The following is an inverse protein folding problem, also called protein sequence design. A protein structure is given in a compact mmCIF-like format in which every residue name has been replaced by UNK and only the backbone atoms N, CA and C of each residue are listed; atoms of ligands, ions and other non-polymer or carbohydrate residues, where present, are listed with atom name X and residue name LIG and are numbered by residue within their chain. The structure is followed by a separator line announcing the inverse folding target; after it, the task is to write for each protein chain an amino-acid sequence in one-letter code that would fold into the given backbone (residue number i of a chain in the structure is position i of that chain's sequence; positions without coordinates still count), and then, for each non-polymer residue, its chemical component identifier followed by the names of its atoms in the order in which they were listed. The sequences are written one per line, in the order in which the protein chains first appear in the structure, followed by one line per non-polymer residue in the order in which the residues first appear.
data_IF_888015111953
#
_entry.id   IF_888015111953
#
_cell.length_a   1.000
_cell.length_b   1.000
_cell.length_c   1.000
_cell.angle_alpha   90.00
_cell.angle_beta   90.00
_cell.angle_gamma   90.00
#
_symmetry.space_group_name_H-M   'P 1'
#
loop_
_entity.id
_entity.type
_entity.pdbx_description
1 polymer ?
#
# COMPACT_ATOMS: atom_id res chain seq x y z
N UNK A 1 -5.66 -38.12 -16.41
CA UNK A 1 -4.53 -37.32 -15.48
C UNK A 1 -4.58 -36.22 -16.18
N UNK A 2 -4.93 -35.12 -14.69
CA UNK A 2 -5.26 -34.13 -14.96
C UNK A 2 -3.66 -33.39 -15.09
N UNK A 3 -3.54 -32.77 -15.86
CA UNK A 3 -2.22 -31.57 -16.34
C UNK A 3 -2.18 -31.08 -15.77
N UNK A 4 -1.67 -30.63 -14.26
CA UNK A 4 -1.79 -29.17 -13.83
C UNK A 4 -0.73 -28.17 -14.44
N UNK A 5 -1.62 -27.02 -15.07
CA UNK A 5 -0.92 -26.26 -15.94
C UNK A 5 -0.43 -25.58 -14.82
N UNK A 6 1.06 -25.27 -15.46
CA UNK A 6 2.15 -24.40 -14.45
C UNK A 6 1.51 -22.66 -14.79
N UNK A 7 0.62 -22.48 -13.72
CA UNK A 7 0.10 -21.25 -13.32
C UNK A 7 0.99 -20.06 -12.95
N UNK A 8 1.38 -19.31 -13.97
CA UNK A 8 2.83 -18.19 -13.63
C UNK A 8 2.12 -17.62 -12.31
N UNK A 9 3.03 -16.56 -11.62
CA UNK A 9 2.39 -15.96 -10.37
C UNK A 9 0.65 -15.53 -10.47
N UNK A 10 0.07 -15.44 -9.28
CA UNK A 10 -1.38 -14.69 -9.38
C UNK A 10 -1.04 -12.99 -10.28
N UNK A 11 -2.55 -12.73 -10.65
CA UNK A 11 -2.52 -11.43 -11.32
C UNK A 11 -2.90 -11.35 -10.12
N UNK A 12 -2.91 -9.29 -10.30
CA UNK A 12 -2.96 -8.98 -9.12
C UNK A 12 -3.44 -7.41 -9.29
N UNK A 13 -4.89 -6.82 -9.23
CA UNK A 13 -4.97 -5.74 -9.84
C UNK A 13 -4.93 -4.96 -7.98
N UNK A 14 -3.95 -3.63 -8.53
CA UNK A 14 -3.77 -2.51 -7.63
C UNK A 14 -4.56 -1.09 -7.38
N UNK A 15 -5.02 -0.75 -6.79
CA UNK A 15 -5.34 1.01 -6.64
C UNK A 15 -4.97 1.73 -6.11
N UNK A 16 -4.01 2.39 -7.22
CA UNK A 16 -2.97 3.74 -6.34
C UNK A 16 -3.86 5.07 -6.70
N UNK A 17 -3.57 5.70 -5.42
CA UNK A 17 -4.70 7.39 -5.49
C UNK A 17 -3.58 8.34 -5.02
N UNK A 18 -3.57 9.22 -5.81
CA UNK A 18 -2.82 10.40 -5.14
C UNK A 18 -3.69 11.41 -5.02
N UNK A 19 -3.69 11.76 -3.67
CA UNK A 19 -4.78 13.27 -2.97
C UNK A 19 -4.12 13.95 -3.17
N UNK A 20 -4.76 15.13 -3.70
CA UNK A 20 -4.15 16.59 -3.89
C UNK A 20 -5.38 17.82 -4.46
N UNK A 21 -5.38 18.56 -3.72
CA UNK A 21 -5.94 19.66 -4.58
C UNK A 21 -4.64 20.48 -5.86
N UNK A 22 -3.81 20.30 -4.94
CA UNK A 22 -3.03 21.26 -6.11
C UNK A 22 -2.58 20.20 -7.64
N UNK A 23 -2.49 18.98 -7.28
CA UNK A 23 -2.00 17.81 -8.60
C UNK A 23 -2.86 17.94 -9.16
N UNK A 24 -4.49 17.56 -8.62
CA UNK A 24 -5.62 17.24 -9.04
C UNK A 24 -6.28 18.27 -10.39
N UNK A 25 -5.55 19.68 -9.19
CA UNK A 25 -6.27 21.33 -10.17
C UNK A 25 -4.82 21.24 -11.05
N UNK A 26 -3.47 20.80 -11.62
CA UNK A 26 -2.83 20.65 -12.12
C UNK A 26 -1.97 22.10 -11.97
N UNK A 27 -1.72 22.32 -10.75
CA UNK A 27 -0.75 23.58 -9.98
C UNK A 27 0.80 23.10 -10.18
N UNK A 28 0.81 21.77 -9.82
CA UNK A 28 1.92 20.67 -10.08
C UNK A 28 1.48 19.37 -10.54
N UNK A 29 3.14 18.78 -11.31
CA UNK A 29 2.95 17.51 -11.50
C UNK A 29 2.81 16.86 -10.44
N UNK A 30 2.09 15.47 -10.33
CA UNK A 30 1.78 14.63 -9.25
C UNK A 30 3.36 13.76 -9.40
N UNK A 31 3.93 13.36 -8.33
CA UNK A 31 5.10 12.31 -8.04
C UNK A 31 4.68 11.26 -7.27
N UNK A 32 3.47 11.47 -7.18
CA UNK A 32 3.08 10.00 -6.06
C UNK A 32 2.54 8.99 -6.30
N UNK A 33 1.85 8.64 -7.53
CA UNK A 33 1.38 7.97 -8.53
C UNK A 33 2.37 7.21 -9.05
N UNK A 34 3.47 7.98 -10.23
CA UNK A 34 4.71 7.77 -10.06
C UNK A 34 5.68 6.51 -9.53
N UNK A 35 5.89 7.52 -8.12
CA UNK A 35 6.75 6.43 -7.35
C UNK A 35 5.78 5.47 -7.01
N UNK A 36 4.95 5.23 -6.72
CA UNK A 36 3.95 3.94 -5.92
C UNK A 36 3.77 3.04 -7.36
N UNK A 37 3.69 3.67 -8.79
CA UNK A 37 4.21 2.51 -9.64
C UNK A 37 5.20 1.97 -9.64
N UNK A 38 6.08 2.58 -9.63
CA UNK A 38 7.25 2.13 -9.94
C UNK A 38 8.02 1.36 -8.59
N UNK A 39 8.09 1.86 -7.31
CA UNK A 39 8.12 0.91 -6.17
C UNK A 39 7.26 -0.32 -6.40
N UNK A 40 5.92 -0.73 -6.93
CA UNK A 40 4.89 -2.23 -6.63
C UNK A 40 5.49 -3.16 -7.91
N UNK A 41 6.08 -2.02 -8.95
CA UNK A 41 6.47 -2.72 -9.83
C UNK A 41 7.98 -3.55 -9.93
N UNK A 42 8.56 -3.26 -9.19
CA UNK A 42 10.05 -3.42 -8.65
C UNK A 42 10.10 -4.72 -7.21
N UNK A 43 8.64 -4.21 -6.47
CA UNK A 43 8.97 -5.00 -5.18
C UNK A 43 8.13 -6.34 -5.42
N UNK A 44 7.38 -6.46 -6.33
CA UNK A 44 6.33 -7.68 -6.83
C UNK A 44 6.71 -8.51 -8.13
N UNK A 45 7.14 -10.02 -8.08
CA UNK A 45 7.04 -10.84 -8.86
C UNK A 45 5.76 -10.75 -9.93
N UNK A 46 4.75 -10.46 -9.31
CA UNK A 46 3.06 -10.67 -9.90
C UNK A 46 2.99 -9.80 -11.20
N UNK A 47 2.15 -10.22 -12.34
CA UNK A 47 1.57 -8.91 -12.95
C UNK A 47 0.77 -8.27 -12.46
N UNK A 48 0.44 -7.37 -12.67
CA UNK A 48 0.20 -6.17 -11.68
C UNK A 48 -0.67 -4.88 -12.60
N UNK A 49 -2.08 -4.95 -12.46
CA UNK A 49 -2.82 -3.98 -13.64
C UNK A 49 -3.31 -2.89 -12.49
N UNK A 50 -2.83 -2.28 -12.73
CA UNK A 50 -2.86 -0.69 -11.94
C UNK A 50 -4.00 0.51 -12.25
N UNK A 51 -5.22 0.66 -11.11
CA UNK A 51 -6.14 1.34 -11.11
C UNK A 51 -5.42 2.68 -10.70
N UNK A 52 -5.02 3.79 -11.20
CA UNK A 52 -4.82 4.98 -10.99
C UNK A 52 -5.44 6.12 -10.62
N UNK A 53 -5.75 6.79 -9.88
CA UNK A 53 -6.82 7.83 -9.54
C UNK A 53 -5.72 9.21 -9.01
N UNK A 54 -6.14 10.55 -9.36
CA UNK A 54 -5.81 11.55 -9.17
C UNK A 54 -6.77 12.58 -8.86
N UNK A 55 -6.72 12.74 -7.56
CA UNK A 55 -8.63 13.40 -7.13
C UNK A 55 -7.86 14.12 -6.69
N UNK A 56 -9.26 15.23 -5.57
CA UNK A 56 -9.09 16.46 -4.79
C UNK A 56 -9.20 15.63 -3.33
N UNK A 57 -8.95 16.96 -2.41
CA UNK A 57 -8.85 16.63 -0.86
C UNK A 57 -10.23 16.81 -0.15
N UNK A 58 -11.24 15.75 -0.92
CA UNK A 58 -12.79 15.71 -0.57
C UNK A 58 -13.28 14.62 -0.01
N UNK A 59 -13.55 14.75 1.02
CA UNK A 59 -13.82 12.97 1.78
C UNK A 59 -14.77 12.37 1.20
N UNK A 60 -15.87 12.92 0.38
CA UNK A 60 -16.51 12.29 -0.24
C UNK A 60 -16.12 11.56 -1.31
N UNK A 61 -15.27 12.52 -1.86
CA UNK A 61 -14.66 11.71 -3.12
C UNK A 61 -14.04 10.55 -3.08
N UNK A 62 -12.99 11.03 -1.73
CA UNK A 62 -11.78 9.81 -1.68
C UNK A 62 -12.56 8.74 -1.09
N UNK A 63 -13.24 8.78 -0.62
CA UNK A 63 -14.94 7.60 0.34
C UNK A 63 -15.41 6.48 -1.18
N UNK A 64 -15.45 7.71 -2.10
CA UNK A 64 -16.24 7.09 -3.40
C UNK A 64 -15.19 6.59 -4.11
N UNK A 65 -13.71 6.78 -4.54
CA UNK A 65 -12.91 6.55 -5.10
C UNK A 65 -12.66 4.85 -4.32
N UNK A 66 -12.40 5.20 -2.62
CA UNK A 66 -11.91 3.43 -2.49
C UNK A 66 -12.85 2.52 -2.71
N UNK A 67 -13.73 2.93 -2.40
CA UNK A 67 -15.19 1.92 -2.92
C UNK A 67 -15.00 1.32 -4.62
N UNK A 68 -15.40 2.64 -5.10
CA UNK A 68 -15.15 1.60 -6.54
C UNK A 68 -13.99 0.88 -6.81
N UNK A 69 -12.28 1.03 -6.27
CA UNK A 69 -11.77 0.66 -6.68
C UNK A 69 -11.78 -1.19 -5.98
N UNK A 70 -12.24 -0.87 -4.96
CA UNK A 70 -12.53 -2.51 -3.77
C UNK A 70 -13.47 -3.13 -4.91
N UNK A 71 -14.83 -2.34 -5.26
CA UNK A 71 -15.78 -3.22 -6.10
C UNK A 71 -14.71 -3.64 -7.64
N UNK A 72 -13.98 -2.81 -8.23
CA UNK A 72 -13.20 -2.96 -9.28
C UNK A 72 -12.66 -4.45 -9.27
N UNK A 73 -11.73 -5.12 -7.88
CA UNK A 73 -11.22 -6.26 -7.44
C UNK A 73 -9.83 -5.39 -7.60
N UNK A 74 -9.93 -4.18 -6.67
CA UNK A 74 -8.41 -4.22 -6.17
C UNK A 74 -8.26 -4.40 -4.82
N UNK A 75 -6.91 -5.94 -4.96
CA UNK A 75 -7.05 -6.84 -3.57
C UNK A 75 -6.12 -5.84 -2.96
N UNK A 76 -5.48 -4.78 -3.29
CA UNK A 76 -4.36 -3.75 -2.13
C UNK A 76 -4.63 -2.21 -2.89
N UNK A 77 -5.33 -1.03 -1.84
CA UNK A 77 -5.55 0.07 -2.42
C UNK A 77 -4.94 1.07 -1.43
N UNK A 78 -3.54 1.42 -2.18
CA UNK A 78 -2.74 2.67 -1.82
C UNK A 78 -3.10 4.04 -2.25
N UNK A 79 -3.00 5.08 -0.79
CA UNK A 79 -3.45 6.70 -1.45
C UNK A 79 -2.31 7.10 -0.99
N UNK A 80 -1.86 8.10 -1.24
CA UNK A 80 -0.55 9.01 -0.68
C UNK A 80 -1.25 10.23 -0.99
N UNK A 81 -0.95 11.45 0.55
CA UNK A 81 -1.41 13.14 0.49
C UNK A 81 -2.66 12.82 1.86
N UNK A 82 -3.04 13.95 1.65
CA UNK A 82 -3.93 14.18 2.82
C UNK A 82 -3.80 13.46 4.21
N UNK A 83 -2.82 13.32 4.44
CA UNK A 83 -2.78 12.74 6.17
C UNK A 83 -2.12 13.31 7.30
N UNK A 84 -1.66 14.56 6.97
CA UNK A 84 -1.37 14.97 8.11
C UNK A 84 -2.63 15.97 8.91
N UNK A 85 -2.12 16.73 9.69
CA UNK A 85 -3.77 17.34 10.60
C UNK A 85 -3.79 18.96 9.75
N UNK A 86 -3.65 19.29 8.74
CA UNK A 86 -4.75 20.25 7.98
C UNK A 86 -5.67 20.25 8.02
N UNK A 87 -6.61 21.34 7.99
CA UNK A 87 -8.20 21.20 7.81
C UNK A 87 -8.72 20.24 6.78
N UNK A 88 -7.67 20.57 5.27
CA UNK A 88 -8.09 19.88 4.14
C UNK A 88 -7.47 18.46 4.25
N UNK A 89 -6.21 18.14 5.31
CA UNK A 89 -6.44 16.65 5.27
C UNK A 89 -7.65 15.82 5.94
N UNK A 90 -8.02 15.19 4.86
CA UNK A 90 -8.86 14.38 5.16
C UNK A 90 -9.10 12.67 4.64
N UNK A 91 -7.84 12.67 4.43
CA UNK A 91 -8.19 11.05 4.13
C UNK A 91 -7.94 10.21 5.02
N UNK A 92 -7.45 10.20 6.36
CA UNK A 92 -7.71 9.34 7.07
C UNK A 92 -9.37 9.35 7.52
N UNK A 93 -9.88 10.17 7.83
CA UNK A 93 -11.22 10.19 7.42
C UNK A 93 -12.55 9.43 6.51
N UNK A 94 -11.71 10.00 5.46
CA UNK A 94 -12.44 9.13 4.25
C UNK A 94 -12.34 7.71 4.29
N UNK A 95 -10.99 7.25 4.84
CA UNK A 95 -10.72 5.86 4.85
C UNK A 95 -11.31 5.05 6.14
N UNK A 96 -11.42 5.72 7.50
CA UNK A 96 -12.26 4.92 8.45
C UNK A 96 -13.57 4.85 7.58
N UNK A 97 -14.27 6.27 6.99
CA UNK A 97 -16.01 5.92 6.92
C UNK A 97 -16.04 4.64 5.98
N UNK A 98 -15.09 4.53 5.16
CA UNK A 98 -15.57 3.05 4.41
C UNK A 98 -15.08 1.77 4.89
N UNK A 99 -14.15 1.41 5.88
CA UNK A 99 -13.89 0.30 6.91
C UNK A 99 -14.56 -0.72 7.06
N UNK A 100 -14.48 -1.60 6.88
CA UNK A 100 -15.00 -2.74 7.59
C UNK A 100 -14.10 -3.01 8.75
N UNK A 101 -13.03 -3.53 8.80
CA UNK A 101 -12.04 -3.21 10.24
C UNK A 101 -10.76 -2.18 9.91
N UNK A 102 -10.42 -2.09 10.98
CA UNK A 102 -9.22 -1.31 11.35
C UNK A 102 -8.20 -2.10 11.41
N UNK A 103 -7.27 -1.68 11.02
CA UNK A 103 -5.83 -2.18 11.11
C UNK A 103 -4.85 -1.04 11.19
N UNK A 104 -4.41 -0.84 12.76
CA UNK A 104 -3.95 0.07 13.54
C UNK A 104 -2.53 -0.06 13.33
N UNK A 105 -2.26 -1.47 13.50
CA UNK A 105 -0.33 -1.76 13.16
C UNK A 105 0.20 -1.12 12.50
N UNK A 106 -0.35 -1.04 11.46
CA UNK A 106 -0.27 -0.43 10.38
C UNK A 106 0.25 1.30 10.14
N UNK A 107 -0.48 1.99 10.91
CA UNK A 107 -0.47 3.71 11.02
C UNK A 107 0.89 3.56 12.29
N UNK A 108 0.83 2.22 13.43
CA UNK A 108 1.98 2.47 14.09
C UNK A 108 3.35 1.89 13.65
N UNK A 109 3.77 1.35 12.79
CA UNK A 109 4.48 1.14 12.31
C UNK A 109 5.25 2.01 11.43
N UNK A 110 4.13 2.66 10.37
CA UNK A 110 4.63 3.91 9.34
C UNK A 110 5.18 5.18 10.47
N UNK A 111 4.40 5.20 11.34
CA UNK A 111 5.16 6.41 12.38
C UNK A 111 6.53 6.53 12.78
N UNK A 112 6.17 4.94 13.50
CA UNK A 112 7.54 4.60 14.24
C UNK A 112 8.38 4.71 12.83
N UNK A 113 8.66 4.34 11.36
CA UNK A 113 9.75 4.30 10.36
C UNK A 113 10.10 5.88 9.90
N UNK A 114 9.18 6.75 9.75
CA UNK A 114 9.13 7.99 9.77
C UNK A 114 9.88 8.69 10.70
N UNK A 115 9.29 8.74 12.04
CA UNK A 115 10.32 9.37 13.60
C UNK A 115 11.77 9.21 12.99
N UNK A 116 12.09 8.25 12.41
CA UNK A 116 13.69 8.29 12.38
C UNK A 116 14.23 9.05 11.57
N UNK A 117 13.53 9.80 10.96
CA UNK A 117 13.80 10.33 9.79
C UNK A 117 13.66 12.17 9.92
N UNK A 118 12.19 12.37 10.43
CA UNK A 118 11.60 13.70 10.97
C UNK A 118 11.09 13.50 12.53
N UNK A 119 11.12 14.40 13.25
CA UNK A 119 10.16 14.53 14.22
C UNK A 119 8.87 14.85 14.01
N UNK A 120 8.59 15.49 13.23
CA UNK A 120 6.63 15.90 12.70
C UNK A 120 6.21 14.77 12.11
N UNK A 121 7.13 13.96 12.04
CA UNK A 121 5.89 12.59 11.47
C UNK A 121 5.28 11.92 12.68
N UNK A 122 5.14 12.23 13.87
CA UNK A 122 4.24 11.91 15.08
C UNK A 122 2.80 13.07 14.76
N UNK A 123 2.90 14.07 14.04
CA UNK A 123 1.69 14.56 13.48
C UNK A 123 1.06 14.09 12.20
N UNK A 124 1.31 12.37 11.71
CA UNK A 124 1.05 11.89 10.81
C UNK A 124 -0.61 11.20 11.35
N UNK A 125 -1.62 10.76 10.64
CA UNK A 125 -2.83 10.37 10.74
C UNK A 125 -3.12 9.50 9.85
N UNK A 126 -1.93 8.73 9.39
CA UNK A 126 -2.15 7.52 8.57
C UNK A 126 -2.72 6.02 9.34
N UNK A 127 -3.85 5.72 8.54
CA UNK A 127 -4.68 4.51 8.96
C UNK A 127 -4.33 3.39 7.72
N UNK A 128 -4.35 2.38 7.92
CA UNK A 128 -4.86 1.36 7.27
C UNK A 128 -6.34 0.42 7.67
N UNK A 129 -7.47 -0.23 6.35
CA UNK A 129 -7.94 -0.77 7.02
C UNK A 129 -8.55 -1.66 5.76
N UNK A 130 -9.39 -2.35 6.08
CA UNK A 130 -9.98 -3.72 5.47
C UNK A 130 -11.51 -3.49 4.86
N UNK A 131 -11.60 -3.46 3.75
CA UNK A 131 -13.06 -3.90 3.23
C UNK A 131 -12.77 -4.55 2.27
N UNK A 132 -14.38 -5.48 2.34
CA UNK A 132 -14.16 -6.91 1.91
C UNK A 132 -13.09 -7.79 1.64
N UNK A 133 -12.52 -8.09 0.84
CA UNK A 133 -11.33 -8.72 0.33
C UNK A 133 -10.28 -7.73 -0.26
N UNK A 134 -10.36 -6.20 0.30
CA UNK A 134 -8.95 -5.71 -0.19
C UNK A 134 -8.56 -4.55 1.26
N UNK A 135 -7.40 -4.87 1.32
CA UNK A 135 -6.42 -4.04 2.07
C UNK A 135 -6.28 -2.80 1.77
N UNK A 136 -6.63 -1.44 2.30
CA UNK A 136 -6.75 0.01 2.14
C UNK A 136 -5.52 0.19 3.17
N UNK A 137 -4.49 0.96 2.06
CA UNK A 137 -3.83 1.91 3.53
C UNK A 137 -3.21 3.64 2.76
N UNK A 138 -3.18 4.11 3.98
CA UNK A 138 -2.93 5.50 3.45
C UNK A 138 -1.47 5.61 3.53
N UNK A 139 -0.55 6.17 3.45
CA UNK A 139 0.80 6.72 2.79
C UNK A 139 1.62 7.73 2.61
N UNK A 140 2.17 8.50 3.35
CA UNK A 140 2.73 9.51 3.16
C UNK A 140 2.47 10.46 1.73
N UNK A 141 2.69 11.90 1.56
CA UNK A 141 2.74 12.40 0.95
C UNK A 141 3.91 12.31 -0.14
N UNK A 142 4.98 12.41 0.67
CA UNK A 142 6.26 12.75 -0.08
C UNK A 142 6.64 11.42 -0.83
N UNK A 143 7.23 11.38 -2.04
CA UNK A 143 8.03 10.16 -3.11
C UNK A 143 8.87 8.96 -2.23
N UNK A 144 9.71 10.07 -1.41
CA UNK A 144 10.94 9.07 -0.90
C UNK A 144 10.44 8.98 0.40
N UNK A 145 9.41 9.55 1.34
CA UNK A 145 8.66 8.75 2.04
C UNK A 145 7.85 7.67 2.02
N UNK A 146 7.40 7.41 0.61
CA UNK A 146 6.42 6.08 0.66
C UNK A 146 7.82 4.96 0.22
N UNK A 147 8.84 5.32 -0.34
CA UNK A 147 9.36 4.27 -0.56
C UNK A 147 9.95 3.79 0.81
N UNK A 148 10.40 4.76 2.11
CA UNK A 148 10.81 4.53 3.10
C UNK A 148 10.02 3.75 3.86
N UNK A 149 8.74 4.24 4.09
CA UNK A 149 7.68 3.49 4.64
C UNK A 149 7.56 2.05 4.51
N UNK A 150 7.20 1.44 2.97
CA UNK A 150 7.29 0.59 2.85
C UNK A 150 8.27 -0.56 2.69
N UNK A 151 9.70 -0.62 2.31
CA UNK A 151 11.13 -1.66 2.95
C UNK A 151 11.30 -0.95 4.09
N UNK A 152 10.86 -0.04 4.60
CA UNK A 152 11.82 -0.16 6.29
C UNK A 152 13.37 0.40 6.46
N UNK A 153 13.71 0.28 7.12
CA UNK A 153 15.23 0.77 7.58
C UNK A 153 16.00 -0.53 7.69
N UNK A 154 17.07 -0.34 6.80
CA UNK A 154 18.39 -0.81 6.38
C UNK A 154 19.47 -0.55 6.88
N UNK A 155 20.40 -1.54 7.30
CA UNK A 155 21.61 -0.76 7.65
C UNK A 155 22.39 -0.60 6.77
N UNK A 156 23.82 0.10 6.96
CA UNK A 156 25.31 0.00 5.86
C UNK A 156 25.14 -1.21 5.36
N UNK A 157 25.10 -2.02 5.36
CA UNK A 157 24.83 -3.87 5.07
C UNK A 157 23.92 -4.12 4.23
N UNK A 158 22.68 -3.33 4.35
CA UNK A 158 21.38 -3.74 3.81
C UNK A 158 20.61 -4.63 4.39
N UNK A 159 20.80 -4.95 5.73
CA UNK A 159 20.20 -5.49 6.26
C UNK A 159 18.95 -4.67 7.26
N UNK A 160 17.69 -5.17 7.12
CA UNK A 160 16.85 -4.92 7.55
C UNK A 160 16.95 -4.55 9.03
N UNK A 161 16.69 -3.48 9.58
CA UNK A 161 16.82 -3.01 11.34
C UNK A 161 14.97 -2.88 11.83
N UNK A 162 14.30 -2.18 10.44
CA UNK A 162 12.99 -1.73 10.94
C UNK A 162 12.29 -2.48 9.90
N UNK A 163 11.29 -3.41 10.21
CA UNK A 163 10.34 -3.61 8.60
C UNK A 163 9.64 -2.57 8.17
N UNK A 164 9.70 -2.54 7.23
CA UNK A 164 8.77 -1.98 6.29
C UNK A 164 7.00 -2.67 6.65
N UNK A 165 6.32 -1.44 6.24
CA UNK A 165 4.93 -2.00 6.20
C UNK A 165 4.79 -2.91 5.09
N UNK A 166 5.28 -2.97 4.13
CA UNK A 166 4.71 -3.85 3.06
C UNK A 166 5.34 -6.08 3.18
N UNK A 167 6.06 -5.93 4.42
CA UNK A 167 6.72 -6.94 4.75
C UNK A 167 5.86 -7.67 5.38
N UNK A 168 3.93 -6.95 5.83
CA UNK A 168 3.12 -7.68 6.29
C UNK A 168 2.06 -7.70 5.33
N UNK A 169 2.12 -7.13 4.47
CA UNK A 169 1.06 -6.76 3.18
C UNK A 169 0.98 -8.29 2.40
N UNK A 170 1.38 -8.86 2.05
CA UNK A 170 1.15 -10.57 1.57
C UNK A 170 0.29 -11.35 2.23
N UNK A 171 0.53 -11.39 3.53
CA UNK A 171 0.11 -12.28 4.07
C UNK A 171 -1.45 -11.76 4.95
N UNK A 172 -1.40 -10.27 4.51
CA UNK A 172 -2.55 -9.90 5.30
C UNK A 172 -3.66 -9.89 3.91
N UNK A 173 -3.32 -10.03 3.23
CA UNK A 173 -4.27 -10.11 1.33
C UNK A 173 -4.54 -11.80 1.37
N UNK A 174 -3.48 -12.51 2.02
CA UNK A 174 -4.00 -13.96 1.81
C UNK A 174 -4.91 -14.29 2.95
N UNK A 175 -4.92 -13.49 4.27
CA UNK A 175 -5.91 -13.62 5.25
C UNK A 175 -7.20 -13.23 4.86
N UNK A 176 -7.31 -12.45 3.51
CA UNK A 176 -8.31 -12.07 3.27
C UNK A 176 -9.03 -12.86 2.21
N UNK A 177 -8.55 -13.56 1.50
CA UNK A 177 -8.45 -14.22 0.63
C UNK A 177 -8.41 -13.54 -0.84
N UNK A 178 -7.74 -12.43 -0.79
CA UNK A 178 -6.56 -12.32 -1.94
C UNK A 178 -6.09 -13.01 -2.63
N UNK A 179 -5.11 -12.51 -3.92
CA UNK A 179 -3.70 -13.49 -4.63
C UNK A 179 -3.23 -13.13 -3.85
N UNK A 180 -1.91 -14.47 -4.07
CA UNK A 180 -0.77 -14.53 -3.30
C UNK A 180 0.39 -13.96 -3.74
N UNK A 181 0.50 -12.66 -3.30
CA UNK A 181 1.44 -12.02 -3.59
C UNK A 181 3.28 -12.46 -3.52
N UNK A 182 4.08 -12.41 -4.72
CA UNK A 182 5.36 -12.69 -4.35
C UNK A 182 6.12 -11.41 -4.88
N UNK A 183 6.84 -11.65 -3.15
CA UNK A 183 7.61 -10.07 -3.01
C UNK A 183 9.47 -10.38 -3.79
N UNK A 184 10.14 -9.14 -4.30
CA UNK A 184 11.58 -9.47 -4.55
C UNK A 184 11.94 -9.12 -3.46
N UNK A 185 12.66 -10.06 -2.82
CA UNK A 185 13.81 -10.41 -1.64
C UNK A 185 14.74 -8.98 -1.66
N UNK A 186 14.78 -8.70 -2.65
CA UNK A 186 16.10 -7.86 -2.61
C UNK A 186 15.22 -6.50 -2.23
N UNK A 187 14.27 -5.97 -2.70
CA UNK A 187 13.20 -4.73 -2.31
C UNK A 187 12.79 -5.00 -1.12
N UNK A 188 11.96 -5.84 -0.94
CA UNK A 188 11.35 -6.04 0.57
C UNK A 188 11.02 -7.62 -0.04
N UNK A 189 11.52 -8.04 1.45
CA UNK A 189 10.87 -9.26 2.01
C UNK A 189 9.61 -9.60 2.82
N UNK A 190 8.40 -10.07 1.85
CA UNK A 190 7.21 -10.52 2.80
C UNK A 190 7.21 -11.72 3.82
N UNK A 191 6.70 -11.49 4.67
CA UNK A 191 6.72 -12.41 5.77
C UNK A 191 5.29 -13.37 5.99
N UNK A 192 5.58 -14.65 5.86
CA UNK A 192 4.29 -15.71 6.11
C UNK A 192 4.71 -16.59 7.30
N UNK A 193 3.96 -17.09 8.15
CA UNK A 193 4.08 -17.95 8.88
C UNK A 193 4.40 -19.97 7.60
N UNK A 194 5.46 -20.52 8.57
CA UNK A 194 5.59 -21.88 7.44
C UNK A 194 4.25 -22.47 6.84
N UNK A 195 3.26 -22.49 7.59
CA UNK A 195 1.94 -23.09 6.85
C UNK A 195 1.35 -22.20 5.69
N UNK A 196 1.71 -21.14 5.88
CA UNK A 196 0.98 -20.10 5.04
C UNK A 196 2.07 -20.05 3.66
N UNK A 197 3.00 -20.53 3.28
CA UNK A 197 4.33 -20.38 2.44
C UNK A 197 3.55 -21.51 1.50
N UNK A 198 3.29 -21.05 0.10
CA UNK A 198 3.15 -22.10 -1.03
C UNK A 198 3.90 -22.59 -1.52
N UNK A 199 4.26 -24.14 -2.24
CA UNK A 199 5.37 -24.91 -1.98
C UNK A 199 6.08 -24.06 -3.04
N UNK A 200 7.30 -24.28 -3.68
CA UNK A 200 7.96 -23.43 -4.49
C UNK A 200 7.09 -24.70 -6.05
N UNK A 201 7.26 -23.81 -7.06
CA UNK A 201 6.47 -24.07 -8.01
C UNK A 201 7.39 -24.82 -9.02
N UNK A 202 7.25 -26.47 -9.07
CA UNK A 202 8.03 -27.17 -10.11
C UNK A 202 8.15 -26.56 -11.54
N UNK A 203 9.16 -26.41 -12.06
CA UNK A 203 9.55 -25.97 -12.96
C UNK A 203 9.80 -27.10 -13.91
#
# INVERSE_FOLDING_TARGET
MSTAALSGPDSVKIGIVSISDRASSGVYEDKGLPALKEWLTRALHNPITFEARLIADEQATISATLIELVEAGCSLVLTTGGTGPSLRDVTPEATLAVAHKEMPGFGEQMRRISLEFVPTAILSRQVAVLRDQSLIINLPGQPKSIAETLEGLKDADGKSVVPGIFAAVPYCIDLIGGPYLETVDTVCKGFRPKSAIRPPRTV
#
